data_IF_335312078502
#
_entry.id   IF_335312078502
#
_cell.length_a   1.000
_cell.length_b   1.000
_cell.length_c   1.000
_cell.angle_alpha   90.00
_cell.angle_beta   90.00
_cell.angle_gamma   90.00
#
_symmetry.space_group_name_H-M   'P 1'
#
loop_
_entity.id
_entity.type
_entity.pdbx_description
1 polymer ?
#
# COMPACT_ATOMS: atom_id res chain seq x y z
N UNK A 1 -19.12 -16.98 6.00
CA UNK A 1 -18.17 -16.08 6.46
C UNK A 1 -18.57 -14.42 6.36
N UNK A 2 -18.72 -13.79 7.13
CA UNK A 2 -19.39 -12.31 6.96
C UNK A 2 -18.68 -11.43 6.44
N UNK A 3 -18.29 -10.84 5.39
CA UNK A 3 -17.73 -10.46 4.12
C UNK A 3 -17.35 -8.89 4.93
N UNK A 4 -15.96 -9.09 5.17
CA UNK A 4 -16.35 -7.23 5.62
C UNK A 4 -16.36 -6.43 4.69
N UNK A 5 -16.64 -4.96 4.94
CA UNK A 5 -16.97 -4.08 4.13
C UNK A 5 -15.57 -3.80 2.80
N UNK A 6 -16.09 -3.59 2.01
CA UNK A 6 -14.63 -3.57 0.98
C UNK A 6 -13.74 -2.91 1.57
N UNK A 7 -13.87 -1.63 1.73
CA UNK A 7 -12.96 -0.33 2.50
C UNK A 7 -12.24 -1.30 3.50
N UNK A 8 -13.34 -1.90 4.71
CA UNK A 8 -12.51 -2.29 5.69
C UNK A 8 -11.33 -3.85 5.26
N UNK A 9 -11.39 -4.29 4.31
CA UNK A 9 -11.01 -5.61 3.53
C UNK A 9 -9.56 -4.73 3.29
N UNK A 10 -10.11 -3.68 2.27
CA UNK A 10 -8.95 -2.78 1.77
C UNK A 10 -7.84 -2.16 2.51
N UNK A 11 -8.51 -2.18 3.96
CA UNK A 11 -7.25 -1.26 5.16
C UNK A 11 -6.61 -2.02 5.98
N UNK A 12 -7.36 -3.49 5.84
CA UNK A 12 -6.92 -4.46 6.80
C UNK A 12 -5.60 -4.64 5.62
N UNK A 13 -5.80 -5.13 4.13
CA UNK A 13 -4.33 -5.55 3.54
C UNK A 13 -3.25 -4.37 3.59
N UNK A 14 -3.97 -3.20 3.30
CA UNK A 14 -3.20 -2.24 3.04
C UNK A 14 -2.08 -2.38 4.56
N UNK A 15 -2.39 -2.18 5.91
CA UNK A 15 -1.34 -2.91 7.26
C UNK A 15 -0.23 -3.87 6.43
N UNK A 16 -0.54 -4.65 5.70
CA UNK A 16 1.05 -4.99 5.39
C UNK A 16 2.09 -4.61 4.53
N UNK A 17 1.47 -3.35 4.21
CA UNK A 17 2.72 -2.77 3.13
C UNK A 17 3.39 -1.41 3.87
N UNK A 18 4.74 -2.08 4.13
CA UNK A 18 5.39 -1.11 4.55
C UNK A 18 6.96 -0.54 3.68
N UNK A 19 7.16 0.48 4.89
CA UNK A 19 8.50 1.53 3.96
C UNK A 19 10.08 0.76 4.66
N UNK A 20 10.60 0.24 4.07
CA UNK A 20 11.80 -0.47 4.12
C UNK A 20 12.99 -0.13 3.14
N UNK A 21 14.50 0.46 3.91
CA UNK A 21 15.52 0.47 2.81
C UNK A 21 15.34 1.92 1.79
N UNK A 22 13.80 2.67 1.69
CA UNK A 22 13.55 3.77 0.72
C UNK A 22 12.49 2.98 -0.26
N UNK A 23 12.34 1.46 -0.58
CA UNK A 23 11.18 1.15 -1.17
C UNK A 23 9.78 0.48 -0.27
N UNK A 24 9.12 0.62 -1.15
CA UNK A 24 7.57 0.14 -0.50
C UNK A 24 7.67 -1.27 -0.21
N UNK A 25 7.58 -2.19 0.41
CA UNK A 25 7.26 -3.51 0.86
C UNK A 25 6.37 -4.35 0.81
N UNK A 26 5.71 -5.25 0.87
CA UNK A 26 4.35 -5.81 1.32
C UNK A 26 5.01 -7.84 1.98
N UNK A 27 4.59 -7.25 3.24
CA UNK A 27 4.98 -8.73 4.02
C UNK A 27 4.02 -9.32 3.99
N UNK A 28 4.03 -10.61 3.26
CA UNK A 28 3.23 -11.91 3.72
C UNK A 28 3.07 -12.49 5.30
N UNK A 29 1.91 -13.10 4.40
CA UNK A 29 1.51 -14.08 6.12
C UNK A 29 2.68 -15.40 6.35
N UNK A 30 3.44 -15.65 5.18
CA UNK A 30 4.32 -16.35 5.24
C UNK A 30 5.97 -15.56 5.34
N UNK A 31 5.81 -14.33 5.84
CA UNK A 31 7.05 -13.44 6.44
C UNK A 31 7.88 -13.13 5.38
N UNK A 32 7.63 -13.78 4.36
CA UNK A 32 8.28 -13.25 3.14
C UNK A 32 8.42 -11.55 2.74
N UNK A 33 8.96 -10.74 2.84
CA UNK A 33 9.20 -9.36 2.55
C UNK A 33 9.31 -9.53 0.43
N UNK A 34 8.10 -9.18 0.15
CA UNK A 34 7.96 -8.55 -1.14
C UNK A 34 8.29 -7.25 -1.37
N UNK A 35 9.35 -6.83 -2.35
CA UNK A 35 9.57 -5.31 -3.05
C UNK A 35 8.31 -5.41 -3.57
N UNK A 36 7.64 -4.25 -3.57
CA UNK A 36 6.28 -3.68 -4.13
C UNK A 36 6.75 -2.41 -5.40
N UNK A 37 7.64 -1.17 -4.95
CA UNK A 37 8.07 -0.08 -5.15
C UNK A 37 9.12 0.30 -4.61
N UNK A 38 10.40 0.55 -5.86
CA UNK A 38 11.34 1.39 -5.84
C UNK A 38 11.58 2.48 -5.00
N UNK A 39 12.61 3.48 -4.49
CA UNK A 39 12.59 4.39 -3.89
C UNK A 39 11.78 5.94 -4.87
N UNK A 40 11.92 5.48 -6.25
CA UNK A 40 12.18 6.59 -6.50
C UNK A 40 10.41 6.65 -7.34
N UNK A 41 9.74 5.53 -7.56
CA UNK A 41 8.33 4.91 -7.80
C UNK A 41 7.61 5.16 -6.52
N UNK A 42 8.11 5.23 -5.62
CA UNK A 42 7.14 5.59 -4.37
C UNK A 42 7.23 6.66 -3.93
N UNK A 43 8.27 7.80 -4.48
CA UNK A 43 8.71 8.69 -4.04
C UNK A 43 7.15 9.90 -5.00
N UNK A 44 7.19 8.76 -6.25
CA UNK A 44 6.49 9.68 -7.21
C UNK A 44 4.89 9.35 -6.53
N UNK A 45 4.56 8.01 -6.40
CA UNK A 45 2.98 7.86 -5.98
C UNK A 45 2.52 8.38 -5.05
N UNK A 46 3.39 8.93 -3.85
CA UNK A 46 3.43 9.91 -2.46
C UNK A 46 2.97 10.84 -2.93
N UNK A 47 3.46 11.53 -3.39
CA UNK A 47 3.79 12.80 -4.24
C UNK A 47 2.22 13.18 -4.84
N UNK A 48 1.61 12.23 -6.01
CA UNK A 48 0.68 12.23 -6.40
C UNK A 48 -0.49 11.67 -5.37
N UNK A 49 -0.27 11.28 -4.54
CA UNK A 49 -1.57 11.20 -3.70
C UNK A 49 -1.62 12.34 -2.62
N UNK A 50 -0.85 12.93 -2.03
CA UNK A 50 -0.24 13.86 -1.16
C UNK A 50 -0.94 15.25 -2.01
N UNK A 51 -0.70 15.46 -3.60
CA UNK A 51 -1.86 16.24 -3.91
C UNK A 51 -2.91 15.92 -4.83
N UNK A 52 -3.14 14.28 -4.12
CA UNK A 52 -5.31 14.15 -3.95
C UNK A 52 -5.33 13.27 -5.74
N UNK A 53 -4.41 13.56 -6.31
CA UNK A 53 -4.58 12.58 -8.00
C UNK A 53 -5.43 11.62 -7.85
N UNK A 54 -5.21 10.39 -7.06
CA UNK A 54 -5.71 9.44 -6.70
C UNK A 54 -7.16 9.49 -6.07
N UNK A 55 -7.52 10.54 -5.36
CA UNK A 55 -8.76 10.75 -4.73
C UNK A 55 -10.06 10.70 -5.43
N UNK A 56 -10.15 10.99 -6.72
CA UNK A 56 -10.64 11.09 -7.79
C UNK A 56 -12.15 9.81 -7.87
N UNK A 57 -12.14 8.80 -7.17
CA UNK A 57 -12.35 7.59 -7.28
C UNK A 57 -13.56 6.98 -6.27
N UNK A 58 -14.24 8.15 -5.31
CA UNK A 58 -15.17 8.11 -3.99
C UNK A 58 -16.23 8.31 -4.70
#
# INVERSE_FOLDING_TARGET
YPTLPSEKRIRVIALNYLMWNGDLVWKSKDELILRCLGKKEYMKVMGEAHEGIYRAHQ
#
